data_IF_155013964962
#
_entry.id   IF_155013964962
#
_cell.length_a   1.000
_cell.length_b   1.000
_cell.length_c   1.000
_cell.angle_alpha   90.00
_cell.angle_beta   90.00
_cell.angle_gamma   90.00
#
_symmetry.space_group_name_H-M   'P 1'
#
loop_
_entity.id
_entity.type
_entity.pdbx_description
1 polymer ?
#
# COMPACT_ATOMS: atom_id res chain seq x y z
N UNK A 1 -11.82 14.81 -13.35
CA UNK A 1 -12.00 13.57 -13.30
C UNK A 1 -12.63 13.18 -11.95
N UNK A 2 -13.85 13.19 -11.49
CA UNK A 2 -14.59 13.01 -10.32
C UNK A 2 -15.20 11.73 -10.68
N UNK A 3 -14.90 10.29 -9.83
CA UNK A 3 -14.54 9.20 -9.63
C UNK A 3 -16.29 8.94 -9.19
N UNK A 4 -17.33 9.13 -10.30
CA UNK A 4 -18.76 8.92 -9.89
C UNK A 4 -18.47 7.07 -9.04
N UNK A 5 -17.92 7.05 -8.61
CA UNK A 5 -17.81 5.36 -7.79
C UNK A 5 -19.68 5.84 -6.81
N UNK A 6 -20.49 4.40 -7.59
CA UNK A 6 -21.96 4.42 -6.78
C UNK A 6 -21.05 3.79 -5.85
N UNK A 7 -21.35 3.97 -4.24
CA UNK A 7 -21.29 3.02 -2.93
C UNK A 7 -22.70 1.74 -3.35
N UNK A 8 -21.60 0.39 -3.53
CA UNK A 8 -22.16 -0.91 -4.00
C UNK A 8 -22.20 -1.37 -2.31
N UNK A 9 -23.24 -0.30 -1.57
CA UNK A 9 -23.09 -0.51 0.57
C UNK A 9 -24.72 -0.11 0.46
N UNK A 10 -25.57 -1.90 0.57
CA UNK A 10 -26.88 -1.36 0.83
C UNK A 10 -27.36 -1.02 2.38
N UNK A 11 -28.49 -1.14 3.00
CA UNK A 11 -29.05 -0.96 4.64
C UNK A 11 -28.63 -1.75 5.25
N UNK A 12 -28.85 -3.35 4.35
CA UNK A 12 -28.61 -4.38 5.55
C UNK A 12 -27.17 -4.78 5.43
N UNK A 13 -26.27 -4.16 4.41
CA UNK A 13 -24.73 -4.44 4.66
C UNK A 13 -24.29 -3.55 5.80
N UNK A 14 -24.91 -2.20 5.99
CA UNK A 14 -24.51 -1.75 7.09
C UNK A 14 -25.47 -2.82 8.88
N UNK A 15 -26.61 -3.15 8.11
CA UNK A 15 -27.07 -3.79 9.68
C UNK A 15 -25.75 -4.84 10.06
N UNK A 16 -25.82 -5.58 9.02
CA UNK A 16 -24.69 -6.66 9.18
C UNK A 16 -23.57 -6.29 9.91
N UNK A 17 -22.77 -5.29 9.27
CA UNK A 17 -21.91 -4.99 9.65
C UNK A 17 -21.37 -4.12 11.12
N UNK A 18 -22.94 -3.58 11.26
CA UNK A 18 -23.09 -2.94 12.83
C UNK A 18 -22.88 -4.56 13.67
N UNK A 19 -24.14 -5.23 13.38
CA UNK A 19 -24.21 -6.57 14.19
C UNK A 19 -22.66 -7.62 14.22
N UNK A 20 -21.89 -7.08 13.32
CA UNK A 20 -21.07 -8.26 13.47
C UNK A 20 -19.63 -7.34 14.46
N UNK A 21 -19.48 -6.28 14.74
CA UNK A 21 -19.39 -5.02 15.38
C UNK A 21 -19.80 -5.05 16.76
N UNK A 22 -20.79 -5.71 17.14
CA UNK A 22 -21.26 -5.11 18.54
C UNK A 22 -21.01 -6.86 18.91
N UNK A 23 -21.42 -8.25 17.85
CA UNK A 23 -21.78 -9.81 18.33
C UNK A 23 -20.36 -10.09 18.01
N UNK A 24 -18.97 -10.17 17.51
CA UNK A 24 -18.11 -11.12 17.07
C UNK A 24 -16.82 -10.30 17.10
N UNK A 25 -16.18 -9.34 17.23
CA UNK A 25 -15.43 -7.99 17.32
C UNK A 25 -14.54 -9.20 18.40
N UNK A 26 -13.69 -10.05 18.01
CA UNK A 26 -12.68 -10.54 18.42
C UNK A 26 -11.26 -10.38 17.65
N UNK A 27 -10.80 -9.26 18.11
CA UNK A 27 -9.59 -8.68 17.45
C UNK A 27 -8.27 -9.86 17.55
N UNK A 28 -8.22 -10.53 18.41
CA UNK A 28 -7.51 -12.06 18.49
C UNK A 28 -7.52 -12.80 17.36
N UNK A 29 -9.04 -13.20 17.30
CA UNK A 29 -9.40 -14.02 16.42
C UNK A 29 -9.53 -13.13 14.52
N UNK A 30 -9.76 -12.40 14.57
CA UNK A 30 -9.50 -11.79 13.25
C UNK A 30 -8.04 -11.72 12.94
N UNK A 31 -7.03 -11.28 13.96
CA UNK A 31 -5.67 -11.20 13.72
C UNK A 31 -5.35 -12.46 13.35
N UNK A 32 -5.49 -13.31 13.91
CA UNK A 32 -4.98 -15.51 13.83
C UNK A 32 -5.88 -15.12 12.33
N UNK A 33 -6.71 -15.25 11.78
CA UNK A 33 -7.34 -15.47 10.69
C UNK A 33 -6.68 -14.69 9.53
N UNK A 34 -5.84 -13.36 9.43
CA UNK A 34 -5.19 -12.93 8.70
C UNK A 34 -4.14 -13.28 8.52
N UNK A 35 -3.39 -13.61 9.51
CA UNK A 35 -1.72 -14.46 10.00
C UNK A 35 -2.14 -15.94 9.45
N UNK A 36 -3.32 -16.66 9.61
CA UNK A 36 -3.18 -17.97 8.83
C UNK A 36 -3.08 -18.08 7.05
N UNK A 37 -3.72 -16.76 6.66
CA UNK A 37 -4.17 -16.70 5.10
C UNK A 37 -2.83 -15.94 4.74
N UNK A 38 -2.05 -15.65 5.46
CA UNK A 38 -0.49 -15.19 4.47
C UNK A 38 0.54 -15.74 4.64
N UNK A 39 1.86 -16.27 4.49
CA UNK A 39 3.11 -17.00 5.08
C UNK A 39 3.24 -16.53 6.28
N UNK A 40 3.34 -17.80 6.89
CA UNK A 40 3.63 -17.50 8.23
C UNK A 40 5.24 -17.71 8.38
N UNK A 41 5.84 -16.66 7.88
CA UNK A 41 7.40 -16.35 7.52
C UNK A 41 8.06 -15.84 9.32
N UNK A 42 6.83 -15.82 10.20
CA UNK A 42 6.94 -14.81 11.38
C UNK A 42 7.09 -13.64 11.44
N UNK A 43 7.54 -13.03 9.97
CA UNK A 43 7.65 -11.51 9.99
C UNK A 43 6.20 -10.72 9.24
N UNK A 44 5.29 -11.14 9.83
CA UNK A 44 4.08 -11.02 8.76
C UNK A 44 3.34 -10.14 10.11
N UNK A 45 3.23 -8.44 9.70
CA UNK A 45 2.51 -7.37 10.50
C UNK A 45 1.03 -7.10 10.38
N UNK A 46 -0.07 -7.53 10.75
CA UNK A 46 -1.58 -7.31 10.48
C UNK A 46 -1.61 -5.69 10.97
N UNK A 47 -1.98 -4.54 9.77
CA UNK A 47 -1.94 -3.73 10.00
C UNK A 47 -3.49 -3.23 9.38
N UNK A 48 -4.02 -1.67 10.09
CA UNK A 48 -5.32 -1.42 9.92
C UNK A 48 -5.42 -1.33 8.39
N UNK A 49 -4.58 -0.82 7.33
CA UNK A 49 -4.56 -0.40 5.94
C UNK A 49 -3.43 -1.01 5.64
N UNK A 50 -3.73 -0.80 4.13
CA UNK A 50 -1.72 -0.69 3.07
C UNK A 50 -1.28 0.58 3.64
N UNK A 51 -1.81 1.92 4.24
CA UNK A 51 -1.70 2.91 4.09
C UNK A 51 -0.90 3.17 5.62
N UNK A 52 -1.39 2.56 6.67
CA UNK A 52 -0.99 2.09 7.94
C UNK A 52 0.03 1.70 8.00
N UNK A 53 0.60 -0.01 7.15
CA UNK A 53 1.41 -0.53 7.01
C UNK A 53 2.63 0.21 6.40
N UNK A 54 2.33 1.10 5.37
CA UNK A 54 3.47 1.74 5.07
C UNK A 54 3.75 2.84 5.65
N UNK A 55 2.77 3.66 6.74
CA UNK A 55 3.34 4.26 7.15
C UNK A 55 3.95 3.98 8.78
N UNK A 56 4.32 3.01 9.19
CA UNK A 56 4.96 1.70 9.84
C UNK A 56 5.95 1.69 9.27
N UNK A 57 6.28 1.38 8.33
CA UNK A 57 7.72 0.87 8.14
C UNK A 57 8.76 1.77 7.56
N UNK A 58 8.26 3.06 7.21
CA UNK A 58 8.53 4.20 6.53
C UNK A 58 9.30 4.65 8.54
N UNK A 59 8.75 4.58 9.24
CA UNK A 59 9.55 4.99 10.29
C UNK A 59 10.05 4.52 11.00
N UNK A 60 10.43 3.24 10.53
CA UNK A 60 11.42 2.17 11.43
C UNK A 60 12.67 2.30 10.21
N UNK A 61 12.40 3.13 8.88
CA UNK A 61 13.45 2.93 8.29
C UNK A 61 14.77 3.79 8.35
N UNK A 62 16.01 4.10 8.74
CA UNK A 62 16.54 5.06 9.10
C UNK A 62 17.61 5.32 7.80
N UNK A 63 16.51 5.53 6.77
CA UNK A 63 17.72 6.01 5.79
C UNK A 63 17.43 7.40 5.89
N UNK A 64 18.80 8.20 5.03
CA UNK A 64 18.97 10.17 5.34
C UNK A 64 17.72 10.07 4.29
N UNK A 65 17.28 11.90 5.59
CA UNK A 65 16.31 12.41 4.88
C UNK A 65 16.60 12.64 3.26
N UNK A 66 15.42 13.13 2.72
CA UNK A 66 15.96 13.52 0.66
C UNK A 66 16.21 11.92 0.14
N UNK A 67 16.00 10.38 0.91
CA UNK A 67 16.08 9.07 -0.21
C UNK A 67 14.87 9.41 -0.78
N UNK A 68 15.10 8.75 -1.92
CA UNK A 68 14.04 8.67 -3.22
C UNK A 68 13.40 6.95 -2.77
N UNK A 69 12.05 7.33 -3.13
CA UNK A 69 11.23 6.26 -2.62
C UNK A 69 10.49 6.11 -4.50
N UNK A 70 11.01 5.18 -5.33
CA UNK A 70 10.12 4.76 -6.28
C UNK A 70 8.52 3.88 -6.43
N UNK A 71 7.76 5.21 -6.69
CA UNK A 71 6.32 4.77 -6.61
C UNK A 71 5.91 4.53 -8.06
N UNK A 72 4.73 3.63 -8.30
CA UNK A 72 4.06 4.26 -9.55
C UNK A 72 3.15 5.40 -9.65
N UNK A 73 3.72 5.72 -10.82
CA UNK A 73 3.03 7.11 -11.12
C UNK A 73 1.56 7.03 -11.42
N UNK A 74 0.49 5.69 -10.66
CA UNK A 74 -0.27 5.99 -10.87
C UNK A 74 -0.77 5.40 -9.31
N UNK A 75 -1.15 6.10 -8.84
CA UNK A 75 -0.95 5.64 -6.98
C UNK A 75 -1.79 6.71 -6.65
N UNK A 76 -2.42 6.58 -4.88
CA UNK A 76 -3.69 7.05 -4.21
C UNK A 76 -2.58 8.54 -3.91
N UNK A 77 -3.04 9.83 -4.01
CA UNK A 77 -2.33 10.66 -3.50
C UNK A 77 -1.44 11.14 -2.35
N UNK A 78 -2.29 10.41 -1.32
CA UNK A 78 -1.91 10.09 0.38
C UNK A 78 -0.64 9.28 0.48
N UNK A 79 -0.42 8.15 -0.28
CA UNK A 79 0.35 7.38 -0.13
C UNK A 79 1.98 7.99 -0.26
N UNK A 80 1.73 9.01 -1.75
CA UNK A 80 3.12 9.48 -1.85
C UNK A 80 3.30 11.01 -0.49
N UNK A 81 1.91 11.53 0.07
CA UNK A 81 1.59 12.48 1.14
C UNK A 81 2.71 11.62 2.63
N UNK A 82 2.38 10.32 2.49
CA UNK A 82 3.01 9.40 3.76
C UNK A 82 4.78 9.55 3.13
N UNK A 83 4.80 9.30 2.53
CA UNK A 83 6.74 9.63 2.24
C UNK A 83 7.36 10.77 2.14
N UNK A 84 6.12 11.88 1.91
CA UNK A 84 7.08 13.32 2.23
C UNK A 84 7.04 13.76 3.25
N UNK A 85 5.77 13.37 4.40
CA UNK A 85 5.96 13.31 5.74
C UNK A 85 6.87 12.50 6.68
N UNK A 86 7.36 11.75 6.02
CA UNK A 86 8.70 11.16 6.38
C UNK A 86 10.14 12.01 6.19
N UNK A 87 10.12 12.54 5.12
CA UNK A 87 11.27 13.33 5.13
C UNK A 87 11.73 12.77 3.60
N UNK A 88 11.13 11.64 2.66
CA UNK A 88 11.72 11.31 1.61
C UNK A 88 11.22 11.47 0.31
N UNK A 89 11.66 11.75 -0.82
CA UNK A 89 11.26 12.47 -1.84
C UNK A 89 10.65 10.85 -2.80
N UNK A 90 9.06 11.23 -3.41
CA UNK A 90 8.22 10.25 -4.23
C UNK A 90 8.64 10.67 -5.55
N UNK A 91 9.27 9.21 -5.94
CA UNK A 91 9.35 9.35 -7.68
C UNK A 91 9.13 8.53 -8.47
N UNK A 92 8.20 9.52 -9.31
CA UNK A 92 6.98 8.36 -10.13
C UNK A 92 8.40 7.68 -10.93
N UNK A 93 7.38 6.36 -11.09
CA UNK A 93 7.56 5.23 -12.32
C UNK A 93 6.31 4.89 -13.10
N UNK A 94 6.64 5.58 -14.15
CA UNK A 94 5.75 5.06 -14.98
C UNK A 94 4.93 3.62 -15.45
N UNK A 95 3.92 3.54 -15.74
CA UNK A 95 2.94 1.92 -15.76
C UNK A 95 3.53 1.45 -16.99
N UNK A 96 3.50 -0.13 -17.32
CA UNK A 96 3.21 -0.38 -18.71
C UNK A 96 1.87 -0.68 -18.73
N UNK A 97 1.23 0.12 -19.90
CA UNK A 97 0.03 -0.02 -19.74
C UNK A 97 -1.32 -1.30 -20.07
N UNK A 98 -0.71 -2.32 -20.42
CA UNK A 98 -0.44 -3.64 -20.79
C UNK A 98 -0.74 -4.80 -19.42
N UNK A 99 -0.48 -4.62 -18.66
CA UNK A 99 -0.07 -5.35 -16.98
C UNK A 99 -0.30 -4.53 -15.98
N UNK A 100 -0.57 -3.21 -16.34
CA UNK A 100 -0.35 -1.96 -15.38
C UNK A 100 0.42 -2.30 -14.30
N UNK A 101 1.85 -2.94 -14.61
CA UNK A 101 2.88 -2.96 -13.52
C UNK A 101 3.89 -1.62 -14.00
N UNK A 102 5.02 -1.59 -12.40
CA UNK A 102 5.36 -0.20 -13.31
C UNK A 102 6.65 -0.87 -13.92
N UNK A 103 7.11 0.40 -14.66
CA UNK A 103 8.08 -0.71 -15.95
C UNK A 103 9.10 -0.64 -15.04
N UNK A 104 9.83 -2.52 -15.27
CA UNK A 104 10.91 -2.55 -14.81
C UNK A 104 11.92 -2.69 -15.28
N UNK A 105 11.81 -1.79 -16.47
CA UNK A 105 12.84 -1.61 -17.66
C UNK A 105 14.27 -0.46 -16.95
N UNK A 106 15.40 -0.46 -16.33
CA UNK A 106 16.18 0.18 -16.06
C UNK A 106 16.32 1.73 -17.35
N UNK A 107 16.22 1.50 -17.84
CA UNK A 107 16.19 2.70 -19.11
C UNK A 107 15.06 3.65 -19.27
N UNK A 108 14.26 3.21 -18.54
CA UNK A 108 13.12 4.44 -18.45
C UNK A 108 12.64 4.24 -17.02
N UNK A 109 13.85 4.55 -16.27
CA UNK A 109 13.72 5.14 -14.63
C UNK A 109 14.06 6.55 -14.72
N UNK A 110 13.59 7.73 -14.28
CA UNK A 110 13.88 8.67 -13.79
C UNK A 110 14.93 9.19 -14.13
N UNK A 111 15.98 9.72 -15.08
CA UNK A 111 17.31 9.87 -15.09
C UNK A 111 18.13 10.68 -13.35
N UNK A 112 16.90 10.74 -12.76
CA UNK A 112 17.28 11.78 -11.10
C UNK A 112 17.83 10.88 -10.15
N UNK A 113 18.29 9.39 -10.47
CA UNK A 113 18.20 8.23 -9.28
C UNK A 113 20.00 8.29 -9.00
N UNK A 114 20.01 9.31 -7.78
CA UNK A 114 21.20 9.29 -6.48
C UNK A 114 21.81 7.73 -6.81
N UNK A 115 23.16 7.41 -6.50
CA UNK A 115 23.31 6.13 -6.28
C UNK A 115 22.95 4.97 -5.12
N UNK A 116 22.07 6.57 -4.09
CA UNK A 116 21.91 5.83 -2.49
C UNK A 116 20.77 5.69 -2.33
N UNK A 117 19.76 5.38 -3.29
CA UNK A 117 18.30 4.77 -3.16
C UNK A 117 17.93 4.26 -4.32
N UNK A 118 17.23 2.83 -3.96
CA UNK A 118 16.78 1.81 -4.92
C UNK A 118 15.83 1.08 -4.01
N UNK A 119 14.63 1.52 -3.69
CA UNK A 119 13.32 0.43 -3.15
C UNK A 119 12.30 1.16 -4.11
N UNK A 120 11.97 -0.09 -4.23
CA UNK A 120 10.54 -0.28 -5.37
C UNK A 120 9.17 -0.64 -4.65
N UNK A 121 8.35 0.50 -4.34
CA UNK A 121 7.01 0.06 -4.03
C UNK A 121 6.09 -0.10 -4.93
N UNK A 122 6.12 -1.20 -5.43
CA UNK A 122 4.93 -2.24 -6.19
C UNK A 122 3.82 -2.27 -5.77
N UNK A 123 2.35 -1.68 -6.08
CA UNK A 123 1.45 -2.30 -5.75
C UNK A 123 1.43 -3.18 -6.55
N UNK A 124 1.60 -4.68 -6.26
CA UNK A 124 0.58 -5.80 -6.90
C UNK A 124 -0.56 -5.69 -6.62
N UNK A 125 -0.88 -5.75 -8.44
CA UNK A 125 -1.98 -6.18 -8.74
C UNK A 125 -2.09 -7.92 -8.14
N UNK A 126 -3.18 -8.35 -6.79
CA UNK A 126 -3.34 -9.63 -6.57
C UNK A 126 -3.72 -10.01 -7.87
N UNK A 127 -3.14 -10.99 -8.47
CA UNK A 127 -3.77 -12.42 -9.05
C UNK A 127 -3.88 -12.94 -8.73
N UNK A 128 -5.77 -12.43 -7.90
CA UNK A 128 -6.43 -13.36 -7.44
C UNK A 128 -6.69 -14.27 -8.52
N UNK A 129 -6.08 -15.65 -8.36
CA UNK A 129 -6.74 -16.74 -9.08
C UNK A 129 -6.85 -17.90 -8.18
#
# INVERSE_FOLDING_TARGET
MWPRKRLDIGWLDMASLRAAFVFRWNRRRATANVLDAWPADGQTLPTMSVRSGLHLILGQLDWPRGSEILMSAMTIPDMARIVRHHGFVPVPVDLDLNTAAPHSNPSKRPRLLSPEASYLLTSSALEAK
#
